data_IF_240054369965
#
_entry.id   IF_240054369965
#
_cell.length_a   1.000
_cell.length_b   1.000
_cell.length_c   1.000
_cell.angle_alpha   90.00
_cell.angle_beta   90.00
_cell.angle_gamma   90.00
#
_symmetry.space_group_name_H-M   'P 1'
#
loop_
_entity.id
_entity.type
_entity.pdbx_description
1 polymer ?
#
# COMPACT_ATOMS: atom_id res chain seq x y z
N UNK A 1 -58.52 -42.37 58.53
CA UNK A 1 -57.50 -43.42 57.62
C UNK A 1 -56.86 -42.86 56.97
N UNK A 2 -55.47 -42.59 56.73
CA UNK A 2 -54.80 -41.48 55.82
C UNK A 2 -53.53 -42.30 55.70
N UNK A 3 -54.03 -42.16 53.50
CA UNK A 3 -52.94 -42.95 52.97
C UNK A 3 -51.65 -41.97 52.43
N UNK A 4 -50.75 -42.29 52.97
CA UNK A 4 -49.24 -41.63 52.70
C UNK A 4 -48.68 -41.85 51.33
N UNK A 5 -49.19 -41.23 50.10
CA UNK A 5 -48.51 -41.68 48.63
C UNK A 5 -47.61 -40.79 48.90
N UNK A 6 -45.82 -41.87 48.90
CA UNK A 6 -44.43 -40.96 48.81
C UNK A 6 -44.31 -40.98 47.12
N UNK A 7 -43.88 -39.67 46.90
CA UNK A 7 -43.54 -39.24 45.63
C UNK A 7 -42.26 -39.49 45.29
N UNK A 8 -42.12 -40.50 44.36
CA UNK A 8 -40.48 -40.69 44.03
C UNK A 8 -39.71 -39.77 42.98
N UNK A 9 -39.18 -39.02 43.48
CA UNK A 9 -38.34 -38.07 42.36
C UNK A 9 -37.10 -38.38 41.75
N UNK A 10 -37.50 -39.00 40.03
CA UNK A 10 -36.39 -39.23 39.28
C UNK A 10 -35.65 -38.36 39.12
N UNK A 11 -34.24 -37.96 39.49
CA UNK A 11 -33.75 -36.87 39.26
C UNK A 11 -33.18 -37.74 37.80
N UNK A 12 -33.06 -36.58 36.57
CA UNK A 12 -32.50 -37.06 35.53
C UNK A 12 -31.26 -36.39 35.40
N UNK A 13 -30.10 -37.03 35.45
CA UNK A 13 -28.81 -35.79 35.49
C UNK A 13 -28.60 -36.11 33.71
N UNK A 14 -29.04 -35.06 33.02
CA UNK A 14 -28.22 -34.86 32.04
C UNK A 14 -26.89 -34.56 32.17
N UNK A 15 -25.85 -35.72 31.74
CA UNK A 15 -24.37 -35.38 31.21
C UNK A 15 -24.28 -34.78 30.23
N UNK A 16 -24.67 -33.26 29.58
CA UNK A 16 -23.34 -32.95 28.54
C UNK A 16 -22.68 -32.59 28.45
N UNK A 17 -22.23 -33.54 27.16
CA UNK A 17 -20.59 -34.04 26.66
C UNK A 17 -20.56 -32.41 26.10
N UNK A 18 -19.62 -31.33 26.73
CA UNK A 18 -19.89 -30.44 26.10
C UNK A 18 -18.04 -30.80 25.09
N UNK A 19 -18.99 -30.58 23.78
CA UNK A 19 -17.82 -30.71 22.44
C UNK A 19 -16.90 -29.68 22.54
N UNK A 20 -16.02 -29.18 22.92
CA UNK A 20 -15.53 -27.87 23.16
C UNK A 20 -14.58 -27.87 21.33
N UNK A 21 -15.23 -27.50 20.10
CA UNK A 21 -14.32 -26.90 18.98
C UNK A 21 -13.61 -25.99 19.54
N UNK A 22 -12.40 -26.56 19.70
CA UNK A 22 -11.14 -26.10 19.36
C UNK A 22 -11.09 -25.33 18.19
N UNK A 23 -11.61 -24.20 17.98
CA UNK A 23 -11.55 -22.81 16.63
C UNK A 23 -9.81 -23.27 16.63
N UNK A 24 -9.19 -23.39 15.83
CA UNK A 24 -7.34 -23.12 15.53
C UNK A 24 -7.61 -22.41 14.35
N UNK A 25 -7.43 -20.76 15.14
CA UNK A 25 -7.04 -19.74 14.12
C UNK A 25 -6.03 -20.02 13.48
N UNK A 26 -5.59 -20.31 12.42
CA UNK A 26 -4.60 -20.59 11.54
C UNK A 26 -4.05 -19.31 11.48
N UNK A 27 -3.16 -19.13 11.98
CA UNK A 27 -2.49 -18.11 11.51
C UNK A 27 -2.09 -18.02 10.09
N UNK A 28 -2.90 -17.14 9.42
CA UNK A 28 -2.50 -16.75 7.98
C UNK A 28 -1.23 -16.16 7.81
N UNK A 29 -0.05 -16.82 7.99
CA UNK A 29 1.53 -16.49 7.88
C UNK A 29 0.95 -15.94 5.65
N UNK A 30 0.83 -14.82 5.47
CA UNK A 30 0.65 -14.46 4.73
C UNK A 30 1.73 -14.55 3.46
N UNK A 31 1.19 -15.52 2.60
CA UNK A 31 2.36 -16.26 1.04
C UNK A 31 3.46 -14.94 0.63
N UNK A 32 4.87 -15.04 1.39
CA UNK A 32 6.01 -14.76 1.09
C UNK A 32 5.88 -13.80 -0.11
N UNK A 33 5.19 -14.61 -1.08
CA UNK A 33 5.38 -14.25 -2.42
C UNK A 33 4.96 -13.07 -3.19
N UNK A 34 6.06 -12.37 -3.44
CA UNK A 34 5.56 -11.24 -4.24
C UNK A 34 4.38 -11.44 -5.14
N UNK A 35 3.72 -9.98 -5.48
CA UNK A 35 2.36 -10.09 -6.43
C UNK A 35 3.39 -9.85 -7.77
N UNK A 36 2.46 -10.32 -8.67
CA UNK A 36 3.07 -10.23 -10.40
C UNK A 36 2.62 -9.27 -10.85
N UNK A 37 3.35 -8.60 -11.78
CA UNK A 37 2.56 -6.96 -12.77
C UNK A 37 2.00 -7.94 -13.87
N UNK A 38 2.08 -9.08 -14.44
CA UNK A 38 1.04 -9.80 -15.05
C UNK A 38 -0.15 -10.21 -14.60
N UNK A 39 -0.59 -10.36 -12.98
CA UNK A 39 -1.96 -10.63 -12.87
C UNK A 39 -2.30 -9.31 -12.23
N UNK A 40 -2.40 -8.09 -12.95
CA UNK A 40 -3.12 -6.72 -12.56
C UNK A 40 -2.84 -6.00 -13.89
N UNK A 41 -3.00 -6.65 -15.22
CA UNK A 41 -3.09 -5.82 -16.08
C UNK A 41 -3.72 -4.31 -16.18
N UNK A 42 -3.00 -3.16 -16.81
CA UNK A 42 -3.21 -1.96 -16.93
C UNK A 42 -4.08 -1.89 -18.32
N UNK A 43 -5.06 -0.62 -17.88
CA UNK A 43 -5.62 -0.18 -19.39
C UNK A 43 -4.92 -0.13 -20.05
N UNK A 44 -5.37 -0.12 -21.63
CA UNK A 44 -4.73 0.39 -23.00
C UNK A 44 -3.98 1.85 -22.93
N UNK A 45 -2.62 1.80 -23.19
CA UNK A 45 -2.17 3.23 -23.22
C UNK A 45 -2.96 4.05 -23.87
N UNK A 46 -3.35 5.42 -23.03
CA UNK A 46 -3.87 6.61 -23.33
C UNK A 46 -3.27 7.26 -24.38
N UNK A 47 -3.68 8.06 -25.52
CA UNK A 47 -2.83 8.42 -26.76
C UNK A 47 -3.57 9.70 -26.68
N UNK A 48 -4.73 9.85 -25.75
CA UNK A 48 -5.60 11.37 -26.24
C UNK A 48 -4.55 12.43 -26.00
N UNK A 49 -5.05 13.97 -26.34
CA UNK A 49 -4.85 15.22 -25.59
C UNK A 49 -4.81 14.75 -24.00
N UNK A 50 -3.87 15.80 -23.04
CA UNK A 50 -3.68 15.52 -21.70
C UNK A 50 -4.99 16.32 -20.98
N UNK A 51 -5.86 15.97 -20.31
CA UNK A 51 -7.04 16.79 -19.72
C UNK A 51 -6.26 17.85 -18.95
N UNK A 52 -7.26 19.17 -18.73
CA UNK A 52 -6.96 20.21 -17.99
C UNK A 52 -6.40 19.60 -16.24
N UNK A 53 -5.43 19.93 -15.60
CA UNK A 53 -5.07 19.52 -14.03
C UNK A 53 -6.77 19.99 -13.14
N UNK A 54 -7.15 18.71 -12.66
CA UNK A 54 -8.17 18.99 -11.81
C UNK A 54 -7.53 19.65 -10.65
N UNK A 55 -8.26 20.59 -9.65
CA UNK A 55 -7.59 21.68 -8.36
C UNK A 55 -8.68 21.22 -7.26
N UNK A 56 -8.86 19.95 -7.48
CA UNK A 56 -9.70 18.97 -6.23
C UNK A 56 -9.32 18.77 -5.09
N UNK A 57 -7.82 18.97 -5.26
CA UNK A 57 -6.75 18.60 -4.03
C UNK A 57 -5.85 19.74 -3.65
N UNK A 58 -5.92 20.04 -2.06
CA UNK A 58 -4.85 20.79 -2.15
C UNK A 58 -3.48 20.46 -2.58
N UNK A 59 -2.72 19.77 -2.75
CA UNK A 59 -1.61 19.43 -3.52
C UNK A 59 -1.65 20.07 -5.23
N UNK A 60 -2.78 19.82 -5.39
CA UNK A 60 -3.11 20.11 -7.22
C UNK A 60 -3.18 21.62 -7.08
N UNK A 61 -3.84 22.29 -6.01
CA UNK A 61 -3.60 23.72 -6.30
C UNK A 61 -2.00 24.33 -6.06
N UNK A 62 -1.43 23.85 -4.77
CA UNK A 62 -0.21 23.91 -4.38
C UNK A 62 0.73 23.76 -5.90
N UNK A 63 1.33 22.65 -6.07
CA UNK A 63 2.01 22.59 -7.38
C UNK A 63 1.22 22.68 -8.90
N UNK A 64 0.15 23.44 -8.67
CA UNK A 64 -0.82 23.65 -9.88
C UNK A 64 0.42 23.79 -11.38
N UNK A 65 1.61 24.67 -11.32
CA UNK A 65 2.66 24.50 -12.80
C UNK A 65 3.23 23.31 -12.97
N UNK A 66 3.39 22.75 -11.88
CA UNK A 66 4.41 21.30 -12.20
C UNK A 66 4.01 20.73 -12.53
N UNK A 67 2.29 20.42 -12.01
CA UNK A 67 1.33 19.39 -12.36
C UNK A 67 0.44 19.57 -13.52
N UNK A 68 0.45 20.85 -13.80
CA UNK A 68 0.07 20.77 -15.73
C UNK A 68 1.17 20.46 -16.36
N UNK A 69 2.67 20.69 -15.99
CA UNK A 69 3.50 21.10 -17.10
C UNK A 69 3.72 18.89 -17.00
N UNK A 70 3.58 18.03 -16.28
CA UNK A 70 3.66 16.67 -16.02
C UNK A 70 2.88 16.24 -16.87
N UNK A 71 1.09 16.70 -17.34
CA UNK A 71 0.56 16.55 -18.04
C UNK A 71 0.77 15.96 -19.28
N UNK A 72 1.85 16.85 -19.83
CA UNK A 72 2.30 16.81 -21.30
C UNK A 72 3.26 15.31 -21.64
N UNK A 73 3.86 15.30 -20.27
CA UNK A 73 4.57 14.03 -20.63
C UNK A 73 3.96 12.59 -20.91
N UNK A 74 4.56 11.86 -21.27
CA UNK A 74 4.52 10.32 -21.99
C UNK A 74 4.08 9.47 -19.86
N UNK A 75 2.94 8.88 -20.43
CA UNK A 75 2.67 7.89 -19.19
C UNK A 75 3.06 6.47 -19.18
N UNK A 76 3.78 6.66 -17.83
CA UNK A 76 4.60 5.73 -16.99
C UNK A 76 4.16 4.51 -16.26
N UNK A 77 2.76 4.31 -15.66
CA UNK A 77 2.34 3.47 -15.28
C UNK A 77 0.48 3.33 -15.71
N UNK A 78 0.20 2.07 -15.15
CA UNK A 78 -0.97 2.30 -15.50
C UNK A 78 -1.74 2.26 -17.08
N UNK A 79 -1.10 2.68 -18.13
CA UNK A 79 -1.57 3.25 -19.49
C UNK A 79 -1.67 4.72 -19.47
N UNK A 80 -2.00 5.39 -18.19
CA UNK A 80 -2.79 6.98 -18.11
C UNK A 80 -1.49 7.73 -16.69
N UNK A 81 -1.20 6.92 -16.36
CA UNK A 81 -0.27 7.66 -15.05
C UNK A 81 1.16 8.51 -15.44
N UNK A 82 0.96 9.64 -15.42
CA UNK A 82 3.06 10.47 -15.34
C UNK A 82 3.15 10.33 -13.87
N UNK A 83 4.15 10.08 -13.98
CA UNK A 83 4.88 10.43 -12.87
C UNK A 83 6.11 11.39 -12.88
N UNK A 84 5.74 12.15 -11.80
CA UNK A 84 6.07 13.55 -11.78
C UNK A 84 6.84 13.45 -9.96
N UNK A 85 7.57 15.09 -9.53
CA UNK A 85 8.16 15.06 -8.46
C UNK A 85 8.99 16.47 -8.16
N UNK A 86 9.29 16.45 -7.40
CA UNK A 86 10.28 18.16 -6.79
C UNK A 86 10.81 17.74 -6.06
N UNK A 87 12.12 18.83 -5.54
CA UNK A 87 12.78 18.65 -4.20
C UNK A 87 11.66 19.17 -2.88
N UNK A 88 11.69 18.71 -1.69
CA UNK A 88 11.08 19.03 -0.11
C UNK A 88 11.86 19.74 0.17
N UNK A 89 13.10 20.41 -0.19
CA UNK A 89 13.89 20.71 0.76
C UNK A 89 15.47 20.45 0.96
N UNK A 90 15.88 19.98 1.70
CA UNK A 90 17.40 20.37 2.47
C UNK A 90 17.76 18.34 2.04
N UNK A 91 19.30 17.92 2.12
CA UNK A 91 19.06 16.65 2.27
C UNK A 91 18.50 15.77 1.24
N UNK A 92 18.46 16.06 0.10
CA UNK A 92 18.24 15.22 -1.24
C UNK A 92 16.58 14.93 -1.06
N UNK A 93 15.79 15.75 -0.38
CA UNK A 93 14.37 15.75 0.23
C UNK A 93 14.02 15.28 -1.30
N UNK A 94 13.41 14.33 -1.76
CA UNK A 94 12.33 14.40 -2.93
C UNK A 94 10.94 14.03 -3.30
N UNK A 95 10.08 14.93 -3.34
CA UNK A 95 8.41 14.26 -3.48
C UNK A 95 8.15 13.77 -4.82
N UNK A 96 8.04 12.15 -5.08
CA UNK A 96 6.73 11.74 -5.84
C UNK A 96 5.80 11.87 -6.16
N UNK A 97 4.94 11.78 -6.96
CA UNK A 97 3.33 11.67 -7.52
C UNK A 97 2.87 11.22 -8.75
N UNK A 98 1.44 10.68 -8.64
CA UNK A 98 1.01 10.19 -10.00
C UNK A 98 0.35 11.13 -10.12
N UNK A 99 0.23 11.92 -11.63
CA UNK A 99 -1.07 12.76 -12.09
C UNK A 99 -1.73 11.70 -13.50
N UNK A 100 -3.15 11.41 -13.54
CA UNK A 100 -3.79 10.83 -14.47
C UNK A 100 -4.11 11.65 -15.48
N UNK A 101 -3.38 11.08 -16.56
CA UNK A 101 -3.32 12.06 -18.03
C UNK A 101 -4.93 12.37 -18.58
N UNK A 102 -5.64 11.20 -17.99
CA UNK A 102 -7.21 11.07 -19.18
C UNK A 102 -8.12 12.28 -18.61
N UNK A 103 -7.81 12.17 -16.93
CA UNK A 103 -8.48 12.44 -16.56
C UNK A 103 -7.86 13.97 -15.89
N UNK A 104 -6.56 14.46 -15.67
CA UNK A 104 -6.29 15.29 -14.77
C UNK A 104 -6.49 15.57 -13.29
N UNK A 105 -6.47 13.93 -12.98
CA UNK A 105 -6.44 13.84 -11.32
C UNK A 105 -5.25 13.28 -10.64
N UNK A 106 -4.58 14.14 -9.54
CA UNK A 106 -3.44 14.05 -8.72
C UNK A 106 -4.24 12.48 -8.14
N UNK A 107 -2.98 11.43 -7.85
CA UNK A 107 -3.34 10.44 -6.62
C UNK A 107 -2.88 10.90 -5.33
N UNK A 108 -3.83 11.19 -4.33
CA UNK A 108 -3.32 12.09 -3.12
C UNK A 108 -2.69 10.71 -2.48
N UNK A 109 -1.36 10.54 -2.64
CA UNK A 109 -0.70 10.09 -2.24
C UNK A 109 0.97 10.78 -2.58
N UNK A 110 1.68 10.93 -2.06
CA UNK A 110 2.75 11.67 -1.84
C UNK A 110 4.06 10.30 -1.78
N UNK A 111 4.75 10.08 -2.48
CA UNK A 111 5.84 8.99 -2.25
C UNK A 111 7.48 10.40 -1.65
N UNK A 112 7.76 10.03 -0.84
CA UNK A 112 8.57 10.83 0.31
C UNK A 112 9.90 10.00 0.36
N UNK A 113 11.00 10.63 0.07
CA UNK A 113 12.29 9.62 0.39
C UNK A 113 13.39 11.44 0.49
N UNK A 114 14.43 10.51 1.27
CA UNK A 114 15.30 11.86 1.53
C UNK A 114 16.78 11.11 1.70
N UNK A 115 17.69 12.03 1.49
CA UNK A 115 19.25 11.29 1.64
C UNK A 115 19.72 11.21 3.86
N UNK A 116 20.15 10.22 3.99
CA UNK A 116 20.71 10.14 5.20
C UNK A 116 21.77 9.06 5.02
N UNK A 117 22.33 9.38 6.60
CA UNK A 117 24.02 8.71 6.53
C UNK A 117 23.63 7.09 7.25
N UNK A 118 24.22 6.19 6.90
CA UNK A 118 24.20 4.74 7.97
C UNK A 118 25.63 4.63 8.11
N UNK A 119 25.38 4.59 9.80
CA UNK A 119 26.71 4.72 10.68
C UNK A 119 27.25 3.12 10.80
N UNK A 120 26.86 2.17 10.30
CA UNK A 120 27.24 0.71 10.32
C UNK A 120 27.82 0.52 9.36
N UNK A 121 27.23 1.13 7.96
CA UNK A 121 28.16 1.08 6.56
C UNK A 121 29.02 1.81 6.00
N UNK A 122 29.29 3.16 6.70
CA UNK A 122 29.57 4.09 6.39
C UNK A 122 29.35 4.98 5.31
N UNK A 123 27.82 4.73 4.80
CA UNK A 123 27.41 5.48 3.68
C UNK A 123 26.13 5.83 3.35
N UNK A 124 25.69 6.95 2.41
CA UNK A 124 24.68 7.72 2.05
C UNK A 124 23.55 6.39 1.88
N UNK A 125 22.09 6.40 2.58
CA UNK A 125 21.60 5.83 2.34
C UNK A 125 19.96 6.62 1.86
N UNK A 126 19.02 6.05 0.95
CA UNK A 126 18.15 6.59 1.01
C UNK A 126 16.99 6.07 2.13
N UNK A 127 16.18 7.16 2.60
CA UNK A 127 15.25 6.78 3.62
C UNK A 127 14.00 7.49 3.46
N UNK A 128 12.68 6.63 3.39
CA UNK A 128 11.47 7.11 2.89
C UNK A 128 10.46 5.92 2.12
N UNK A 129 10.01 6.43 1.25
CA UNK A 129 9.12 5.74 0.05
C UNK A 129 9.07 6.40 -0.85
N UNK A 130 9.67 5.39 -1.77
CA UNK A 130 9.51 6.01 -3.05
C UNK A 130 9.41 4.88 -4.32
N UNK A 131 8.76 5.92 -5.43
CA UNK A 131 8.39 4.41 -6.58
C UNK A 131 9.09 4.60 -7.70
N UNK A 132 9.79 3.07 -8.40
CA UNK A 132 11.13 2.85 -8.52
C UNK A 132 10.87 2.48 -9.88
N UNK A 133 10.13 1.72 -10.16
CA UNK A 133 9.68 1.09 -11.28
C UNK A 133 8.67 0.88 -11.95
N UNK A 134 7.62 1.94 -12.41
CA UNK A 134 6.87 2.12 -12.72
C UNK A 134 5.82 1.48 -14.22
N UNK A 135 5.23 -0.01 -14.28
CA UNK A 135 4.88 -0.34 -15.35
C UNK A 135 3.33 0.43 -15.83
N UNK A 136 3.82 0.49 -17.45
CA UNK A 136 3.12 1.33 -18.13
C UNK A 136 1.67 0.09 -18.18
N UNK A 137 1.81 -1.09 -18.41
CA UNK A 137 1.30 -2.06 -19.04
C UNK A 137 0.15 -2.90 -17.72
N UNK A 138 0.97 -2.42 -16.35
CA UNK A 138 0.05 -2.98 -15.08
C UNK A 138 -0.36 -2.51 -14.16
N UNK A 139 -1.41 -2.37 -13.22
CA UNK A 139 -2.20 -1.21 -12.49
C UNK A 139 -1.44 -1.87 -11.32
N UNK A 140 0.30 -2.65 -10.90
CA UNK A 140 0.65 -2.65 -9.57
C UNK A 140 1.31 -1.49 -9.60
N UNK A 141 1.51 -1.37 -8.61
CA UNK A 141 2.79 -0.35 -8.15
C UNK A 141 3.66 -0.73 -7.08
N UNK A 142 4.76 -1.07 -7.96
CA UNK A 142 5.82 -1.33 -6.95
C UNK A 142 6.77 -0.08 -6.15
N UNK A 143 6.87 0.03 -5.28
CA UNK A 143 7.75 1.07 -3.83
C UNK A 143 9.08 0.14 -3.28
N UNK A 144 9.83 1.10 -2.77
CA UNK A 144 10.58 0.87 -2.22
C UNK A 144 10.62 1.48 -0.47
N UNK A 145 10.17 0.78 0.10
CA UNK A 145 10.50 2.08 1.60
C UNK A 145 11.37 1.59 2.45
N UNK A 146 12.35 2.26 2.98
CA UNK A 146 13.54 2.24 4.41
C UNK A 146 12.96 3.16 5.45
N UNK A 147 13.30 2.34 6.46
CA UNK A 147 12.74 3.14 7.98
C UNK A 147 13.72 2.65 8.59
N UNK A 148 14.20 3.34 9.83
CA UNK A 148 15.19 3.02 10.79
C UNK A 148 14.15 1.55 11.91
N UNK A 149 14.97 0.63 12.10
CA UNK A 149 14.23 -0.65 12.68
C UNK A 149 14.00 0.33 14.10
N UNK A 150 13.18 -0.61 14.74
CA UNK A 150 12.49 -0.23 16.31
C UNK A 150 13.68 0.18 17.40
N UNK A 151 15.01 -0.33 17.29
CA UNK A 151 15.95 -0.03 18.37
C UNK A 151 16.73 1.45 17.51
N UNK A 152 15.84 1.27 16.57
CA UNK A 152 17.49 2.49 15.70
C UNK A 152 18.75 2.66 15.46
N UNK A 153 19.04 1.29 15.27
CA UNK A 153 20.29 0.79 15.10
C UNK A 153 21.08 0.36 13.79
N UNK A 154 19.49 0.14 13.21
CA UNK A 154 19.64 -0.36 11.43
C UNK A 154 18.75 0.05 10.67
N UNK A 155 19.01 -0.16 9.35
CA UNK A 155 17.75 0.19 8.36
C UNK A 155 16.95 -1.13 7.68
N UNK A 156 15.52 -0.70 7.78
CA UNK A 156 14.75 -2.22 7.04
C UNK A 156 14.28 -1.48 6.04
N UNK A 157 14.40 -2.68 5.08
CA UNK A 157 13.64 -2.20 4.13
C UNK A 157 12.76 -2.95 3.83
N UNK A 158 11.80 -2.54 2.73
CA UNK A 158 10.33 -3.14 2.85
C UNK A 158 10.02 -2.79 1.07
N UNK A 159 9.34 -3.73 0.13
CA UNK A 159 9.17 -3.41 -0.70
C UNK A 159 7.31 -3.67 -0.78
N UNK A 160 6.39 -2.08 -0.76
CA UNK A 160 5.16 -2.20 -0.88
C UNK A 160 4.93 -2.32 -2.55
N UNK A 161 3.27 -2.96 -2.55
CA UNK A 161 2.26 -3.18 -4.13
C UNK A 161 1.21 -2.52 -3.37
N UNK A 162 0.70 -1.71 -4.18
CA UNK A 162 -0.28 -1.04 -4.73
C UNK A 162 -0.78 -1.33 -5.91
N UNK A 163 -2.01 -1.32 -5.43
CA UNK A 163 -2.86 -1.10 -7.01
C UNK A 163 -3.61 0.36 -7.35
N UNK A 164 -3.97 0.73 -8.44
CA UNK A 164 -4.77 1.86 -8.65
C UNK A 164 -6.53 1.18 -9.45
N UNK A 165 -7.02 1.75 -8.44
CA UNK A 165 -8.36 1.97 -8.99
C UNK A 165 -9.41 3.15 -8.56
N UNK A 166 -9.93 3.35 -9.79
CA UNK A 166 -10.67 5.07 -9.82
C UNK A 166 -9.90 5.89 -8.94
N UNK A 167 -8.71 6.37 -9.24
CA UNK A 167 -7.64 7.33 -8.93
C UNK A 167 -7.38 7.20 -7.66
N UNK A 168 -7.48 5.90 -6.78
CA UNK A 168 -6.82 5.80 -6.04
C UNK A 168 -5.70 4.85 -5.52
N UNK A 169 -5.17 4.66 -5.06
CA UNK A 169 -4.00 3.79 -4.54
C UNK A 169 -4.17 2.88 -3.12
N UNK A 170 -4.44 1.58 -3.26
CA UNK A 170 -4.51 0.67 -1.99
C UNK A 170 -3.45 -0.13 -1.87
N UNK A 171 -2.70 0.04 -0.69
CA UNK A 171 -2.00 -0.94 -0.39
C UNK A 171 -2.43 -2.64 -0.58
N UNK A 172 -2.33 -3.56 -0.87
CA UNK A 172 -2.67 -5.22 -0.95
C UNK A 172 -1.50 -5.77 -0.34
N UNK A 173 -0.25 -5.28 -0.38
CA UNK A 173 1.42 -5.88 0.22
C UNK A 173 1.90 -5.61 0.38
N UNK A 174 2.61 -5.72 1.96
CA UNK A 174 4.15 -5.75 2.50
C UNK A 174 5.20 -6.58 2.09
N UNK A 175 6.31 -6.88 1.61
CA UNK A 175 7.46 -7.61 1.88
C UNK A 175 8.56 -6.96 2.54
N UNK A 176 8.76 -7.42 4.00
CA UNK A 176 10.56 -7.27 4.19
C UNK A 176 11.27 -7.64 3.38
N UNK A 177 12.31 -7.13 3.27
CA UNK A 177 13.29 -7.43 2.31
C UNK A 177 14.22 -8.14 3.54
N UNK A 178 14.90 -9.72 3.29
CA UNK A 178 16.15 -10.12 3.63
C UNK A 178 17.02 -9.54 3.45
N UNK A 179 17.55 -8.59 3.88
CA UNK A 179 19.52 -8.18 3.53
C UNK A 179 20.21 -8.76 4.45
#
# INVERSE_FOLDING_TARGET
MSKNIMKIHVIYLFFFLGLSSQISFANETGSQVPPRTEDYPAPPLYKGKPAKLSLDSELARTFRTRLTAALSQKPVYAGEYVLTGWGCGSSGCYDQVLVNKRTGKVLDMVFNAYSSYDVNDESDIRVGEWIESPQIDSSLLTTVKVENSQDGKHFVYYTNYYIVDKNQLTLIKTVQDSK
#
